data_IF_543243560999
#
_entry.id   IF_543243560999
#
_cell.length_a   1.000
_cell.length_b   1.000
_cell.length_c   1.000
_cell.angle_alpha   90.00
_cell.angle_beta   90.00
_cell.angle_gamma   90.00
#
_symmetry.space_group_name_H-M   'P 1'
#
loop_
_entity.id
_entity.type
_entity.pdbx_description
1 polymer ?
#
# COMPACT_ATOMS: atom_id res chain seq x y z
N UNK A 1 9.14 6.47 -5.00
CA UNK A 1 8.18 7.15 -5.32
C UNK A 1 6.81 5.92 -5.78
N UNK A 2 5.85 6.62 -5.02
CA UNK A 2 4.82 5.63 -5.23
C UNK A 2 4.10 5.44 -6.46
N UNK A 3 4.19 4.35 -7.14
CA UNK A 3 3.71 3.91 -9.05
C UNK A 3 2.02 3.55 -8.79
N UNK A 4 1.19 3.87 -7.60
CA UNK A 4 -0.08 3.37 -7.58
C UNK A 4 -0.20 2.03 -7.04
N UNK A 5 -1.60 1.29 -6.73
CA UNK A 5 -1.80 0.09 -6.27
C UNK A 5 -1.82 -1.26 -7.85
N UNK A 6 -1.74 -1.02 -8.87
CA UNK A 6 -1.71 -2.30 -9.37
C UNK A 6 -2.03 -1.46 -11.25
N UNK A 7 -2.88 -0.65 -11.57
CA UNK A 7 -3.13 -0.28 -12.54
C UNK A 7 -1.90 1.15 -13.36
N UNK A 8 -1.50 0.65 -14.01
CA UNK A 8 -0.67 1.58 -14.47
C UNK A 8 -0.75 2.89 -15.03
N UNK A 9 -1.80 3.04 -15.95
CA UNK A 9 -2.91 4.49 -15.53
C UNK A 9 -2.60 5.14 -14.49
N UNK A 10 -2.80 4.68 -13.43
CA UNK A 10 -2.70 5.45 -11.59
C UNK A 10 -1.80 5.81 -11.25
N UNK A 11 -0.43 5.69 -12.32
CA UNK A 11 0.73 6.51 -12.22
C UNK A 11 0.46 8.02 -12.19
N UNK A 12 1.02 8.43 -11.14
CA UNK A 12 0.76 10.28 -10.99
C UNK A 12 1.54 10.51 -12.18
N UNK A 13 1.40 11.47 -13.31
CA UNK A 13 2.33 12.33 -14.32
C UNK A 13 3.48 12.47 -14.14
N UNK A 14 3.52 13.31 -12.45
CA UNK A 14 5.12 13.61 -12.25
C UNK A 14 5.72 12.02 -11.44
N UNK A 15 5.12 11.17 -11.65
CA UNK A 15 6.09 9.52 -11.43
C UNK A 15 6.63 9.19 -12.58
N UNK A 16 5.53 9.45 -13.86
CA UNK A 16 6.10 8.88 -15.23
C UNK A 16 6.86 9.24 -15.46
N UNK A 17 6.88 10.94 -15.26
CA UNK A 17 8.36 11.89 -16.12
C UNK A 17 9.36 11.91 -14.80
N UNK A 18 8.94 10.81 -13.71
CA UNK A 18 10.61 10.64 -12.97
C UNK A 18 11.22 9.04 -13.36
N UNK A 19 10.48 8.41 -13.85
CA UNK A 19 10.79 7.34 -14.64
C UNK A 19 11.54 7.46 -15.92
N UNK A 20 10.96 8.48 -16.53
CA UNK A 20 11.88 8.81 -18.09
C UNK A 20 13.07 9.26 -17.98
N UNK A 21 13.01 10.05 -16.77
CA UNK A 21 14.37 10.73 -16.70
C UNK A 21 15.73 10.25 -15.79
N UNK A 22 14.85 9.17 -15.48
CA UNK A 22 15.97 8.09 -14.42
C UNK A 22 17.19 7.29 -15.32
N UNK A 23 18.29 6.84 -14.85
CA UNK A 23 19.62 6.03 -15.04
C UNK A 23 19.45 4.95 -14.47
N UNK A 24 18.75 4.71 -13.20
CA UNK A 24 18.78 3.69 -12.50
C UNK A 24 16.83 3.49 -11.66
N UNK A 25 16.15 2.35 -12.11
CA UNK A 25 15.64 2.07 -11.61
C UNK A 25 15.17 1.09 -10.61
N UNK A 26 15.49 1.05 -9.18
CA UNK A 26 15.36 0.25 -8.09
C UNK A 26 13.93 0.08 -7.70
N UNK A 27 13.73 -1.22 -7.11
CA UNK A 27 12.38 -1.69 -6.86
C UNK A 27 12.43 -3.20 -5.40
N UNK A 28 11.59 -2.75 -4.94
CA UNK A 28 11.75 -4.09 -3.87
C UNK A 28 11.34 -5.14 -4.43
N UNK A 29 11.57 -6.32 -3.94
CA UNK A 29 11.50 -7.71 -4.22
C UNK A 29 11.77 -8.93 -2.84
N UNK A 30 11.31 -9.52 -2.39
CA UNK A 30 11.04 -10.66 -1.61
C UNK A 30 12.31 -11.32 -1.09
N UNK A 31 12.84 -11.78 -2.63
CA UNK A 31 13.93 -12.80 -2.25
C UNK A 31 14.26 -11.90 -3.75
N UNK A 32 15.47 -12.84 -4.03
CA UNK A 32 16.72 -12.26 -5.42
C UNK A 32 15.88 -13.53 -6.32
N UNK A 33 16.02 -12.80 -7.39
CA UNK A 33 15.10 -13.42 -8.77
C UNK A 33 13.56 -12.72 -8.64
N UNK A 34 13.02 -12.51 -7.94
CA UNK A 34 11.75 -12.13 -7.63
C UNK A 34 11.13 -11.13 -8.56
N UNK A 35 10.27 -11.39 -9.08
CA UNK A 35 9.65 -9.73 -9.94
C UNK A 35 9.48 -9.03 -8.82
N UNK A 36 9.25 -7.94 -8.89
CA UNK A 36 9.19 -7.02 -8.55
C UNK A 36 7.25 -6.17 -8.74
N UNK A 37 6.73 -6.24 -7.79
CA UNK A 37 5.78 -6.32 -7.84
C UNK A 37 5.34 -3.93 -8.66
N UNK A 38 6.03 -3.25 -8.18
CA UNK A 38 6.26 -1.81 -8.19
C UNK A 38 6.93 -1.68 -9.58
N UNK A 39 7.72 -2.86 -10.17
CA UNK A 39 8.53 -2.76 -11.18
C UNK A 39 7.36 -3.41 -12.19
N UNK A 40 6.66 -4.23 -11.94
CA UNK A 40 5.35 -4.83 -13.19
C UNK A 40 4.66 -3.83 -13.20
N UNK A 41 4.31 -2.84 -12.22
CA UNK A 41 3.35 -1.98 -12.36
C UNK A 41 3.77 -0.86 -13.05
N UNK A 42 5.05 -0.55 -13.02
CA UNK A 42 5.52 0.34 -13.79
C UNK A 42 6.15 0.37 -15.08
N UNK A 43 6.09 -1.24 -15.59
CA UNK A 43 6.36 -1.53 -16.77
C UNK A 43 6.32 -1.11 -17.88
N UNK A 44 5.05 -0.65 -18.40
CA UNK A 44 4.90 0.76 -19.21
C UNK A 44 5.68 1.59 -19.71
N UNK A 45 6.37 2.17 -18.58
CA UNK A 45 7.02 3.29 -18.58
C UNK A 45 8.39 3.15 -18.24
N UNK A 46 9.17 2.09 -17.98
CA UNK A 46 10.38 1.81 -17.77
C UNK A 46 10.48 1.72 -19.43
N UNK A 47 11.95 2.38 -19.90
CA UNK A 47 12.95 1.81 -20.92
C UNK A 47 13.56 0.56 -21.14
N UNK A 48 13.70 -0.23 -22.51
CA UNK A 48 14.60 -1.24 -21.76
C UNK A 48 16.04 -0.78 -21.92
N UNK A 49 16.77 0.30 -21.94
CA UNK A 49 17.66 0.89 -21.37
C UNK A 49 18.05 1.30 -19.93
N UNK A 50 17.12 1.44 -19.60
CA UNK A 50 17.30 1.64 -18.31
C UNK A 50 17.79 0.47 -17.28
N UNK A 51 18.74 0.95 -16.54
CA UNK A 51 19.25 0.04 -15.36
C UNK A 51 18.35 -0.29 -14.29
N UNK A 52 18.25 -1.72 -14.24
CA UNK A 52 17.80 -2.02 -13.31
C UNK A 52 17.72 -2.44 -11.69
N UNK A 53 17.53 -2.32 -10.40
CA UNK A 53 17.98 -2.58 -9.48
C UNK A 53 16.95 -3.04 -8.59
N UNK A 54 17.27 -4.74 -8.20
CA UNK A 54 15.89 -5.11 -7.10
C UNK A 54 16.51 -4.95 -6.09
N UNK A 55 16.36 -4.92 -5.16
CA UNK A 55 16.33 -4.37 -3.85
C UNK A 55 15.87 -5.34 -3.10
N UNK A 56 15.94 -6.14 -2.19
CA UNK A 56 15.77 -7.19 -1.37
C UNK A 56 15.25 -7.02 0.32
N UNK A 57 14.26 -6.92 0.27
CA UNK A 57 13.59 -6.72 1.62
C UNK A 57 12.60 -8.23 1.81
N UNK A 58 13.41 -9.09 2.85
CA UNK A 58 12.78 -10.25 3.65
C UNK A 58 11.32 -9.89 4.39
N UNK A 59 10.49 -10.69 4.09
CA UNK A 59 9.41 -11.12 4.42
C UNK A 59 9.73 -11.67 5.91
N UNK A 60 9.94 -11.21 7.21
CA UNK A 60 10.30 -11.82 7.98
C UNK A 60 9.78 -10.91 9.32
N UNK A 61 9.54 -11.26 10.32
CA UNK A 61 9.02 -10.64 11.73
C UNK A 61 9.93 -9.82 12.33
N UNK A 62 11.01 -10.83 12.07
CA UNK A 62 12.84 -10.26 13.17
C UNK A 62 13.17 -8.86 12.84
N UNK A 63 13.54 -7.82 13.65
CA UNK A 63 13.43 -6.52 13.56
C UNK A 63 15.07 -6.67 12.87
N UNK A 64 16.31 -7.26 13.07
CA UNK A 64 17.75 -6.94 12.67
C UNK A 64 17.68 -7.52 11.00
N UNK A 65 17.18 -8.31 11.03
CA UNK A 65 16.94 -8.83 9.48
C UNK A 65 16.55 -7.60 7.93
N UNK A 66 15.07 -7.26 8.51
CA UNK A 66 14.62 -6.09 8.18
C UNK A 66 15.59 -4.49 8.09
N UNK A 67 16.34 -4.13 9.42
CA UNK A 67 16.74 -3.50 9.51
C UNK A 67 18.51 -3.13 8.68
N UNK A 68 18.81 -4.62 8.47
CA UNK A 68 20.24 -4.72 7.77
C UNK A 68 19.80 -4.20 6.31
N UNK A 69 18.20 -5.13 5.93
CA UNK A 69 17.96 -4.77 4.05
C UNK A 69 17.89 -3.14 3.90
N UNK A 70 17.00 -2.35 4.80
CA UNK A 70 17.07 -1.20 5.18
C UNK A 70 18.04 0.05 4.29
N UNK A 71 19.34 -0.61 5.70
CA UNK A 71 20.70 0.00 5.42
C UNK A 71 21.65 -0.43 4.26
N UNK A 72 21.37 -1.45 3.78
CA UNK A 72 21.94 -1.78 2.49
C UNK A 72 21.12 -1.29 1.52
N UNK A 73 19.61 -1.08 1.36
CA UNK A 73 19.45 -1.06 0.14
C UNK A 73 19.57 1.03 0.35
N UNK A 74 19.57 1.90 1.43
CA UNK A 74 20.18 2.79 1.49
C UNK A 74 21.71 3.10 1.02
N UNK A 75 22.40 2.64 1.37
CA UNK A 75 23.74 2.46 0.93
C UNK A 75 24.25 2.34 -0.67
N UNK A 76 23.43 0.95 -1.17
CA UNK A 76 23.44 1.07 -2.62
C UNK A 76 22.98 2.27 -3.51
N UNK A 77 21.56 3.32 -2.80
CA UNK A 77 21.39 4.36 -3.17
C UNK A 77 22.08 5.19 -3.28
N UNK A 78 22.63 5.47 -2.06
CA UNK A 78 23.65 6.43 -2.27
C UNK A 78 24.71 6.36 -2.84
N UNK A 79 25.09 5.31 -3.05
CA UNK A 79 26.52 4.87 -4.20
C UNK A 79 26.18 5.72 -5.64
N UNK A 80 24.86 4.78 -6.02
CA UNK A 80 24.66 5.03 -7.48
C UNK A 80 24.47 6.56 -7.33
N UNK A 81 24.02 7.42 -6.45
CA UNK A 81 23.47 8.52 -6.47
C UNK A 81 24.70 9.34 -6.29
N UNK A 82 26.36 9.07 -6.20
CA UNK A 82 27.29 9.56 -6.03
C UNK A 82 28.16 9.20 -7.01
N UNK A 83 27.47 8.10 -7.97
CA UNK A 83 28.42 7.81 -9.19
C UNK A 83 27.56 8.86 -10.52
N UNK A 84 26.85 9.79 -9.69
CA UNK A 84 25.89 10.99 -11.04
C UNK A 84 24.77 10.46 -11.61
N UNK A 85 24.29 8.99 -11.02
CA UNK A 85 23.34 8.35 -11.67
C UNK A 85 22.01 9.30 -11.02
N UNK A 86 20.82 9.64 -12.00
CA UNK A 86 19.82 10.33 -11.29
C UNK A 86 18.39 8.41 -10.99
N UNK A 87 18.33 8.39 -9.83
CA UNK A 87 17.87 7.08 -9.67
C UNK A 87 16.64 7.06 -8.61
N UNK A 88 15.43 6.06 -8.71
CA UNK A 88 14.59 6.39 -8.40
C UNK A 88 14.07 4.98 -7.60
N UNK A 89 13.61 5.00 -6.70
CA UNK A 89 13.19 3.96 -6.22
C UNK A 89 11.82 3.73 -6.06
N UNK A 90 11.03 2.69 -6.68
CA UNK A 90 9.42 2.44 -6.72
C UNK A 90 9.29 1.78 -5.70
N UNK A 91 7.70 2.25 -5.30
CA UNK A 91 6.98 1.32 -4.47
C UNK A 91 5.28 1.23 -4.70
N UNK A 92 4.70 0.22 -4.28
CA UNK A 92 3.43 0.16 -4.68
C UNK A 92 2.57 0.79 -3.62
N UNK A 93 1.26 1.32 -4.27
CA UNK A 93 0.32 2.07 -3.63
C UNK A 93 1.36 3.82 -3.59
N UNK A 94 1.02 4.60 -2.17
CA UNK A 94 1.77 5.72 -1.99
C UNK A 94 2.99 5.53 -1.39
N UNK A 95 3.97 6.39 -1.42
CA UNK A 95 5.19 6.25 -1.04
C UNK A 95 5.32 6.30 0.87
N UNK A 96 4.32 7.32 1.35
CA UNK A 96 4.07 7.56 2.46
C UNK A 96 2.85 6.52 3.41
N UNK A 97 2.84 6.01 3.03
CA UNK A 97 1.35 5.29 3.60
C UNK A 97 1.66 3.47 3.72
N UNK A 98 2.45 3.24 4.41
CA UNK A 98 2.60 1.28 4.91
C UNK A 98 3.72 1.13 3.86
N UNK A 99 4.54 2.28 3.42
CA UNK A 99 5.24 1.46 2.44
C UNK A 99 7.03 1.35 2.56
N UNK A 100 7.49 0.16 1.90
CA UNK A 100 9.23 0.34 2.36
C UNK A 100 10.02 1.17 2.35
N UNK A 101 9.67 2.04 1.02
CA UNK A 101 10.57 3.03 0.63
C UNK A 101 10.29 4.38 2.06
N UNK A 102 9.57 4.40 2.42
CA UNK A 102 9.57 4.86 4.20
C UNK A 102 10.97 4.66 5.02
N UNK A 103 11.33 3.16 5.07
CA UNK A 103 12.13 2.73 6.21
C UNK A 103 13.89 3.26 5.36
N UNK A 104 13.70 2.73 4.18
CA UNK A 104 14.33 3.63 3.19
C UNK A 104 14.69 5.06 3.30
N UNK A 105 13.87 6.16 3.06
CA UNK A 105 13.95 7.16 3.31
C UNK A 105 14.98 7.58 4.91
N UNK A 106 14.12 6.83 6.13
CA UNK A 106 14.59 7.34 7.39
C UNK A 106 16.10 6.88 7.66
N UNK A 107 16.15 5.07 6.85
CA UNK A 107 18.26 4.92 6.87
C UNK A 107 18.96 5.54 6.20
N UNK A 108 18.63 6.55 4.74
CA UNK A 108 19.12 7.38 3.75
C UNK A 108 19.43 9.00 4.73
N UNK A 109 18.25 9.43 5.42
CA UNK A 109 18.12 10.44 6.43
C UNK A 109 19.52 10.39 7.65
N UNK A 110 19.62 9.15 8.10
CA UNK A 110 20.49 8.91 9.64
C UNK A 110 22.30 8.50 8.88
N UNK A 111 21.81 7.58 7.92
CA UNK A 111 23.14 7.44 7.06
C UNK A 111 24.05 8.06 6.07
N UNK A 112 23.26 8.77 4.93
CA UNK A 112 23.64 9.03 3.87
C UNK A 112 22.85 10.59 3.86
N UNK A 113 23.40 11.44 4.94
CA UNK A 113 22.50 13.36 4.69
C UNK A 113 22.23 13.97 3.60
N UNK A 114 23.64 13.55 3.09
CA UNK A 114 24.04 14.24 1.69
C UNK A 114 23.31 14.02 0.60
N UNK A 115 22.65 13.11 0.23
CA UNK A 115 21.84 12.31 -0.54
C UNK A 115 20.55 13.00 -0.68
N UNK A 116 20.77 14.17 -1.51
CA UNK A 116 19.15 14.58 -1.79
C UNK A 116 17.84 13.47 -2.52
N UNK A 117 16.66 14.19 -1.55
CA UNK A 117 15.35 13.05 -2.29
C UNK A 117 14.56 13.92 -1.99
N UNK A 118 14.01 13.40 -2.93
CA UNK A 118 12.38 14.04 -3.27
C UNK A 118 11.24 12.81 -3.33
N UNK A 119 10.36 13.01 -2.93
CA UNK A 119 9.33 11.95 -2.52
C UNK A 119 8.46 12.36 -3.97
N UNK A 120 7.92 11.64 -4.48
CA UNK A 120 6.65 11.71 -5.30
C UNK A 120 4.93 10.42 -4.97
N UNK A 121 4.44 11.00 -4.64
CA UNK A 121 3.41 10.23 -4.29
C UNK A 121 2.77 9.71 -4.91
N UNK A 122 2.12 8.40 -4.95
CA UNK A 122 1.04 7.53 -5.82
C UNK A 122 -0.29 7.43 -5.14
N UNK A 123 -1.30 6.94 -6.03
CA UNK A 123 -2.44 6.42 -5.55
C UNK A 123 -2.55 5.39 -4.39
N UNK A 124 -2.88 5.54 -3.55
CA UNK A 124 -3.01 4.25 -1.90
C UNK A 124 -4.22 3.33 -2.85
N UNK A 125 -4.05 2.37 -2.60
CA UNK A 125 -5.26 0.72 -2.73
C UNK A 125 -6.07 1.35 -1.93
N UNK A 126 -6.01 1.83 -0.55
CA UNK A 126 -7.46 2.71 -0.05
C UNK A 126 -8.21 3.74 -1.25
N UNK A 127 -7.63 4.93 -1.68
CA UNK A 127 -7.94 5.67 -2.72
C UNK A 127 -8.75 4.94 -4.13
N UNK A 128 -7.80 3.88 -3.98
CA UNK A 128 -8.03 3.41 -5.85
C UNK A 128 -9.65 2.12 -5.25
N UNK A 129 -9.70 1.54 -4.53
CA UNK A 129 -10.63 0.97 -3.61
C UNK A 129 -11.75 2.01 -3.61
N UNK A 130 -11.79 2.80 -2.90
CA UNK A 130 -12.93 3.76 -2.57
C UNK A 130 -13.70 4.10 -3.52
N UNK A 131 -12.82 4.81 -4.98
CA UNK A 131 -13.30 4.77 -6.04
C UNK A 131 -13.59 4.31 -6.96
N UNK A 132 -13.46 2.74 -7.07
CA UNK A 132 -13.33 2.10 -7.92
C UNK A 132 -15.08 1.28 -7.55
N UNK A 133 -15.02 1.24 -6.26
CA UNK A 133 -16.55 0.57 -5.71
C UNK A 133 -17.62 1.73 -5.26
N UNK A 134 -17.45 3.42 -5.89
CA UNK A 134 -17.88 4.01 -5.31
C UNK A 134 -17.95 4.49 -3.86
N UNK A 135 -17.54 3.97 -3.30
CA UNK A 135 -17.50 4.08 -1.90
C UNK A 135 -16.71 5.67 -1.59
N UNK A 136 -17.69 6.56 -0.88
CA UNK A 136 -16.68 7.49 -0.54
C UNK A 136 -15.88 7.46 0.83
N UNK A 137 -14.66 7.90 0.79
CA UNK A 137 -13.80 7.36 2.46
C UNK A 137 -14.29 8.37 3.47
N UNK A 138 -14.64 9.54 3.17
CA UNK A 138 -15.40 10.22 4.54
C UNK A 138 -16.27 11.42 3.85
N UNK A 139 -17.50 11.64 4.23
CA UNK A 139 -18.38 12.69 3.89
C UNK A 139 -18.24 13.64 5.14
N UNK A 140 -18.62 14.96 4.91
CA UNK A 140 -18.61 15.98 5.87
C UNK A 140 -17.59 15.87 6.97
N UNK A 141 -18.17 15.65 8.05
CA UNK A 141 -16.54 15.17 9.48
C UNK A 141 -16.43 14.29 10.09
N UNK A 142 -16.55 13.24 8.64
CA UNK A 142 -16.62 11.31 9.26
C UNK A 142 -14.96 11.61 9.22
N UNK A 143 -14.24 11.34 9.92
CA UNK A 143 -12.39 10.58 9.73
C UNK A 143 -12.78 9.21 9.06
N UNK A 144 -11.60 9.26 8.78
CA UNK A 144 -10.48 7.97 7.96
C UNK A 144 -9.70 7.53 8.62
N UNK A 145 -9.81 6.32 9.36
CA UNK A 145 -9.08 5.58 9.84
C UNK A 145 -8.14 4.15 9.49
N UNK A 146 -6.95 4.36 8.90
CA UNK A 146 -6.08 3.03 7.90
C UNK A 146 -5.20 2.77 9.05
N UNK A 147 -6.08 0.98 8.68
CA UNK A 147 -4.88 0.59 9.75
C UNK A 147 -4.54 -1.35 9.15
N UNK A 148 -3.35 -1.57 9.59
CA UNK A 148 -3.30 -2.79 8.85
C UNK A 148 -4.27 -3.50 9.81
N UNK A 149 -4.91 -4.64 9.38
CA UNK A 149 -5.77 -5.45 10.06
C UNK A 149 -5.28 -6.31 11.05
N UNK A 150 -5.89 -5.97 12.19
CA UNK A 150 -4.96 -6.71 13.31
C UNK A 150 -5.40 -8.44 13.25
N UNK A 151 -4.07 -8.90 13.62
CA UNK A 151 -3.68 -10.27 14.08
C UNK A 151 -4.75 -11.20 15.05
N UNK A 152 -5.49 -10.26 16.12
CA UNK A 152 -6.52 -11.18 17.07
C UNK A 152 -7.57 -10.26 16.71
N UNK A 153 -8.96 -10.94 17.03
CA UNK A 153 -10.28 -10.78 16.89
C UNK A 153 -10.52 -9.47 17.75
N UNK A 154 -9.95 -9.49 19.29
CA UNK A 154 -10.17 -8.80 20.26
C UNK A 154 -9.58 -7.22 19.86
N UNK A 155 -8.84 -7.04 19.24
CA UNK A 155 -8.06 -5.72 18.74
C UNK A 155 -8.99 -5.57 17.45
N UNK A 156 -9.58 -6.26 16.61
CA UNK A 156 -10.55 -5.70 15.56
C UNK A 156 -11.52 -5.09 16.43
N UNK A 157 -12.04 -6.21 17.53
CA UNK A 157 -13.34 -5.65 18.17
C UNK A 157 -13.16 -4.15 18.46
N UNK A 158 -12.08 -3.98 19.62
CA UNK A 158 -11.78 -2.61 20.62
C UNK A 158 -11.63 -1.66 18.74
N UNK A 159 -11.08 -1.79 18.20
CA UNK A 159 -10.90 -1.02 16.98
C UNK A 159 -12.00 -0.33 16.01
N UNK A 160 -13.35 -1.44 15.59
CA UNK A 160 -14.56 -1.42 15.49
C UNK A 160 -15.25 -0.31 16.09
N UNK A 161 -15.40 -0.65 17.73
CA UNK A 161 -15.87 0.26 18.87
C UNK A 161 -15.33 1.81 18.67
N UNK A 162 -13.81 1.57 18.61
CA UNK A 162 -13.31 3.18 18.55
C UNK A 162 -14.03 3.91 16.92
N UNK A 163 -13.50 3.22 16.11
CA UNK A 163 -14.49 3.81 14.88
C UNK A 163 -15.68 4.36 15.12
N UNK A 164 -16.71 2.96 15.72
CA UNK A 164 -18.09 3.59 15.52
C UNK A 164 -18.16 5.11 16.62
N UNK A 165 -17.48 4.76 17.91
CA UNK A 165 -17.37 6.26 18.52
C UNK A 165 -17.17 7.54 17.94
N UNK A 166 -16.59 7.28 17.19
CA UNK A 166 -15.43 8.54 16.51
C UNK A 166 -16.65 8.70 15.29
N UNK A 167 -16.95 8.21 14.72
CA UNK A 167 -17.69 8.20 13.77
C UNK A 167 -16.54 8.14 12.45
N UNK A 168 -16.30 7.39 12.39
CA UNK A 168 -14.80 6.93 11.41
C UNK A 168 -14.79 6.10 10.37
N UNK A 169 -14.88 5.87 9.24
CA UNK A 169 -14.76 4.98 8.27
C UNK A 169 -13.54 4.30 8.50
N UNK A 170 -13.62 3.13 8.78
CA UNK A 170 -12.11 2.26 8.95
C UNK A 170 -11.82 1.54 7.47
N UNK A 171 -10.53 1.44 6.99
CA UNK A 171 -9.93 0.79 6.16
C UNK A 171 -9.11 0.11 6.76
N UNK A 172 -9.15 -1.39 6.62
CA UNK A 172 -8.19 -2.25 7.17
C UNK A 172 -7.47 -3.17 5.99
N UNK A 173 -6.32 -2.98 5.94
CA UNK A 173 -4.88 -3.24 5.10
C UNK A 173 -5.01 -4.60 5.26
N UNK A 174 -4.32 -5.43 4.15
CA UNK A 174 -3.47 -6.59 4.24
C UNK A 174 -4.51 -7.34 4.64
N UNK A 175 -5.91 -7.95 4.67
CA UNK A 175 -7.07 -8.88 5.62
C UNK A 175 -6.00 -9.88 4.98
N UNK A 176 -6.06 -11.16 3.94
CA UNK A 176 -5.92 -11.81 3.63
C UNK A 176 -6.34 -13.09 4.59
N UNK A 177 -5.00 -13.67 5.12
CA UNK A 177 -6.09 -15.02 6.03
C UNK A 177 -6.79 -14.39 6.85
N UNK A 178 -6.77 -13.30 7.39
CA UNK A 178 -7.96 -13.16 8.29
C UNK A 178 -9.48 -12.81 8.07
N UNK A 179 -9.21 -12.75 6.54
CA UNK A 179 -10.95 -12.46 6.06
C UNK A 179 -11.41 -13.72 6.67
N UNK A 180 -10.75 -15.00 7.13
CA UNK A 180 -11.93 -16.04 7.65
C UNK A 180 -12.05 -15.46 9.02
N UNK A 181 -11.43 -15.46 9.55
CA UNK A 181 -12.33 -14.95 11.16
C UNK A 181 -12.77 -13.35 10.82
N UNK A 182 -12.35 -12.32 10.13
CA UNK A 182 -13.23 -11.09 10.32
C UNK A 182 -14.40 -10.98 9.45
N UNK A 183 -14.83 -11.99 8.59
CA UNK A 183 -15.67 -12.36 7.75
C UNK A 183 -17.28 -12.42 9.03
N UNK A 184 -16.84 -13.49 9.68
CA UNK A 184 -18.06 -14.20 10.74
C UNK A 184 -18.31 -13.04 11.84
N UNK A 185 -17.05 -12.03 12.47
CA UNK A 185 -17.14 -11.00 13.40
C UNK A 185 -18.35 -9.78 12.91
N UNK A 186 -17.74 -9.72 11.18
CA UNK A 186 -18.72 -8.16 10.93
C UNK A 186 -20.14 -8.92 10.65
N UNK A 187 -20.13 -9.86 10.53
CA UNK A 187 -21.71 -10.72 10.35
C UNK A 187 -22.78 -10.08 11.89
N UNK A 188 -22.15 -10.84 12.83
CA UNK A 188 -22.05 -10.75 13.80
C UNK A 188 -22.54 -9.17 14.37
N UNK A 189 -21.99 -8.57 14.61
CA UNK A 189 -22.07 -6.89 14.29
C UNK A 189 -22.75 -6.42 13.26
N UNK A 190 -23.19 -6.99 11.97
CA UNK A 190 -24.29 -6.63 11.40
C UNK A 190 -23.68 -5.35 10.58
N UNK A 191 -22.25 -5.58 10.42
CA UNK A 191 -21.26 -4.74 9.27
C UNK A 191 -21.21 -5.32 8.01
N UNK A 192 -21.23 -6.12 7.49
CA UNK A 192 -20.88 -6.85 6.09
C UNK A 192 -21.69 -6.01 5.20
N UNK A 193 -22.72 -5.82 5.36
CA UNK A 193 -23.67 -4.95 3.91
C UNK A 193 -23.22 -3.29 4.04
N UNK A 194 -22.39 -3.27 5.01
CA UNK A 194 -21.59 -1.56 5.39
C UNK A 194 -19.99 -1.36 4.89
N UNK A 195 -19.82 -2.48 4.50
CA UNK A 195 -18.87 -2.46 4.15
C UNK A 195 -18.30 -3.78 2.48
N UNK A 196 -17.02 -2.74 1.88
CA UNK A 196 -16.49 -3.05 0.66
C UNK A 196 -15.47 -3.86 0.98
N UNK A 197 -14.98 -4.90 -0.08
CA UNK A 197 -13.69 -5.42 0.09
C UNK A 197 -13.24 -5.41 -1.07
N UNK A 198 -12.20 -5.32 -1.31
CA UNK A 198 -11.39 -4.69 -2.59
C UNK A 198 -9.97 -5.45 -2.26
N UNK A 199 -9.57 -7.14 -3.63
CA UNK A 199 -8.53 -7.59 -3.67
C UNK A 199 -8.11 -7.03 -4.42
N UNK A 200 -6.38 -6.76 -4.86
CA UNK A 200 -5.49 -7.14 -6.19
C UNK A 200 -6.12 -5.69 -6.85
N UNK A 201 -6.26 -4.06 -6.15
CA UNK A 201 -7.16 -3.64 -6.91
C UNK A 201 -6.65 -2.76 -7.96
N UNK A 202 -6.40 -2.73 -9.29
CA UNK A 202 -6.22 -2.23 -10.39
C UNK A 202 -4.91 -3.53 -11.13
N UNK A 203 -5.13 -4.66 -10.44
CA UNK A 203 -4.82 -5.72 -11.50
C UNK A 203 -5.38 -6.39 -12.39
N UNK A 204 -4.76 -7.47 -12.85
CA UNK A 204 -5.89 -8.32 -13.62
C UNK A 204 -6.73 -9.04 -12.79
N UNK A 205 -6.54 -9.42 -11.53
CA UNK A 205 -7.61 -9.84 -10.81
C UNK A 205 -7.91 -9.26 -9.44
N UNK A 206 -8.34 -8.20 -10.51
CA UNK A 206 -9.30 -7.21 -9.36
C UNK A 206 -10.26 -8.15 -8.69
N UNK A 207 -10.59 -7.80 -7.60
CA UNK A 207 -12.05 -8.43 -6.85
C UNK A 207 -12.52 -7.07 -5.85
N UNK A 208 -13.39 -6.62 -6.58
CA UNK A 208 -14.00 -5.41 -6.17
C UNK A 208 -15.99 -6.44 -5.28
N UNK A 209 -16.06 -6.28 -4.74
CA UNK A 209 -17.12 -6.79 -4.09
C UNK A 209 -17.75 -6.42 -2.63
N UNK A 210 -18.82 -5.92 -2.62
CA UNK A 210 -19.86 -5.85 -0.75
C UNK A 210 -19.15 -7.03 -0.07
N UNK A 211 -18.72 -6.41 1.22
CA UNK A 211 -18.18 -7.81 1.64
C UNK A 211 -19.30 -8.80 2.50
N UNK A 212 -20.60 -8.63 1.97
CA UNK A 212 -21.99 -9.88 2.64
C UNK A 212 -21.69 -10.67 1.09
N UNK A 213 -21.37 -10.47 0.06
CA UNK A 213 -21.31 -11.29 -1.13
C UNK A 213 -19.76 -12.13 -1.09
N UNK A 214 -19.34 -12.34 -0.13
CA UNK A 214 -18.00 -13.22 -0.31
C UNK A 214 -18.26 -13.70 0.89
N UNK A 215 -17.64 -15.39 0.43
CA UNK A 215 -17.47 -16.38 1.76
C UNK A 215 -16.37 -15.99 2.91
N UNK A 216 -17.12 -16.64 3.86
CA UNK A 216 -15.39 -17.07 5.20
C UNK A 216 -14.98 -17.68 3.96
N UNK A 217 -13.43 -17.17 3.66
CA UNK A 217 -12.38 -17.87 3.59
C UNK A 217 -10.57 -17.37 3.29
N UNK A 218 -10.03 -17.71 3.00
CA UNK A 218 -8.92 -17.09 2.79
C UNK A 218 -8.64 -16.15 1.47
N UNK A 219 -8.32 -14.73 1.45
CA UNK A 219 -8.29 -13.67 0.59
C UNK A 219 -6.91 -13.52 0.06
N UNK A 220 -6.35 -13.01 -0.66
CA UNK A 220 -5.04 -12.63 -1.35
C UNK A 220 -4.19 -11.38 0.06
N UNK A 221 -3.44 -11.59 0.67
CA UNK A 221 -2.67 -10.81 1.52
C UNK A 221 -2.76 -9.29 0.58
N UNK A 222 -2.78 -8.62 -0.29
CA UNK A 222 -3.01 -7.25 -1.24
C UNK A 222 -4.71 -7.46 -1.15
N UNK A 223 -5.44 -7.54 0.10
CA UNK A 223 -6.40 -7.39 0.17
C UNK A 223 -7.16 -5.95 1.14
N UNK A 224 -8.16 -5.10 1.01
CA UNK A 224 -8.35 -4.21 2.11
C UNK A 224 -9.96 -4.74 1.87
N UNK A 225 -10.26 -3.84 3.48
CA UNK A 225 -11.50 -3.59 3.67
C UNK A 225 -11.99 -2.20 3.95
N UNK A 226 -13.21 -1.63 3.52
CA UNK A 226 -13.66 -0.27 3.70
C UNK A 226 -14.75 -0.56 4.27
N UNK A 227 -14.71 -0.61 5.91
CA UNK A 227 -15.98 -0.68 6.56
C UNK A 227 -16.86 1.44 6.92
N UNK A 228 -18.22 1.18 6.87
CA UNK A 228 -19.20 2.33 7.28
C UNK A 228 -19.62 2.16 7.97
N UNK A 229 -19.58 2.93 9.58
CA UNK A 229 -20.26 2.40 10.93
C UNK A 229 -21.57 3.53 10.84
N UNK A 230 -21.21 4.66 10.50
CA UNK A 230 -22.29 5.69 10.53
C UNK A 230 -22.90 6.27 9.88
N UNK A 231 -23.60 7.13 9.92
CA UNK A 231 -24.75 7.38 8.55
C UNK A 231 -23.53 8.84 8.73
N UNK A 232 -23.95 9.79 7.82
CA UNK A 232 -23.33 11.25 7.69
C UNK A 232 -24.74 12.14 8.18
N UNK A 233 -24.70 13.20 8.42
CA UNK A 233 -26.00 13.81 9.23
C UNK A 233 -26.98 14.30 8.40
N UNK A 234 -26.19 14.85 7.19
CA UNK A 234 -26.68 15.30 6.37
C UNK A 234 -26.30 14.65 5.01
N UNK A 235 -27.79 13.52 4.24
CA UNK A 235 -27.39 13.15 2.96
C UNK A 235 -28.18 13.66 1.66
N UNK A 236 -27.77 13.67 0.54
CA UNK A 236 -28.97 14.39 -0.94
C UNK A 236 -30.39 13.62 -0.86
#
# INVERSE_FOLDING_TARGET
MGVGPGDPDLLTVAAVRAIEAADLIAYPVAREGADGMAATIAAPWIRPEQARLPLVFPMVSEAEPRQIAWRTAAATLAEAVAAGRVTVLLCEGDVSLYATASYVLLALRRHHPTVAVRLIPGISAVAAAGAAGAFPLALQTEGLLIRPTPEEPAALLELLEQAAAAGWVLALLKLGHRWAWVRPLLEQRGLLEKALFAGRIGWPEERLAPAAALDAGEEPYFSLLLVRQGRPPVLP
#
